data_IF_733614360067
#
_entry.id   IF_733614360067
#
_cell.length_a   1.000
_cell.length_b   1.000
_cell.length_c   1.000
_cell.angle_alpha   90.00
_cell.angle_beta   90.00
_cell.angle_gamma   90.00
#
_symmetry.space_group_name_H-M   'P 1'
#
loop_
_entity.id
_entity.type
_entity.pdbx_description
1 polymer ?
#
# COMPACT_ATOMS: atom_id res chain seq x y z
N UNK A 1 -17.32 -11.54 -8.64
CA UNK A 1 -17.12 -10.39 -9.78
C UNK A 1 -16.41 -10.00 -9.06
N UNK A 2 -15.22 -9.68 -9.61
CA UNK A 2 -14.33 -8.56 -9.80
C UNK A 2 -14.67 -6.65 -9.44
N UNK A 3 -14.55 -6.19 -9.31
CA UNK A 3 -15.36 -4.77 -8.75
C UNK A 3 -14.06 -3.72 -8.43
N UNK A 4 -14.22 -2.46 -9.29
CA UNK A 4 -13.16 -1.59 -8.77
C UNK A 4 -13.28 -1.16 -7.60
N UNK A 5 -14.47 -0.55 -7.22
CA UNK A 5 -14.54 -0.03 -6.09
C UNK A 5 -15.59 -1.30 -5.07
N UNK A 6 -14.81 -1.10 -3.75
CA UNK A 6 -14.79 -1.81 -2.76
C UNK A 6 -15.65 -1.53 -1.61
N UNK A 7 -16.93 -1.65 -1.72
CA UNK A 7 -17.99 -0.93 -0.84
C UNK A 7 -17.51 -1.78 0.95
N UNK A 8 -16.62 -0.94 1.94
CA UNK A 8 -16.47 -1.20 3.32
C UNK A 8 -17.54 -1.77 3.57
N UNK A 9 -19.03 -1.60 3.77
CA UNK A 9 -20.00 -1.95 3.71
C UNK A 9 -19.57 -4.25 3.84
N UNK A 10 -19.04 -4.19 2.69
CA UNK A 10 -18.84 -5.70 2.01
C UNK A 10 -18.03 -6.74 3.41
N UNK A 11 -16.73 -5.95 3.88
CA UNK A 11 -16.19 -6.47 4.70
C UNK A 11 -16.64 -6.76 6.19
N UNK A 12 -16.25 -7.75 6.70
CA UNK A 12 -16.65 -8.00 7.72
C UNK A 12 -15.95 -6.85 8.96
N UNK A 13 -16.64 -6.93 9.97
CA UNK A 13 -15.85 -5.72 10.76
C UNK A 13 -14.75 -5.79 11.64
N UNK A 14 -14.34 -6.84 12.01
CA UNK A 14 -13.20 -7.56 12.19
C UNK A 14 -11.74 -7.29 11.59
N UNK A 15 -11.76 -7.28 9.89
CA UNK A 15 -11.71 -7.47 9.01
C UNK A 15 -11.11 -6.01 8.71
N UNK A 16 -12.28 -5.10 8.60
CA UNK A 16 -11.87 -3.64 8.32
C UNK A 16 -11.15 -2.73 9.63
N UNK A 17 -11.38 -3.42 11.15
CA UNK A 17 -10.53 -2.64 12.06
C UNK A 17 -8.97 -3.11 11.83
N UNK A 18 -9.25 -4.31 11.49
CA UNK A 18 -7.21 -4.75 11.18
C UNK A 18 -7.13 -4.01 9.82
N UNK A 19 -7.49 -3.18 8.53
CA UNK A 19 -7.27 -2.38 7.56
C UNK A 19 -7.05 -1.11 8.28
N UNK A 20 -8.04 -0.71 8.84
CA UNK A 20 -7.73 0.91 9.44
C UNK A 20 -7.16 0.91 10.81
N UNK A 21 -6.09 -0.04 11.37
CA UNK A 21 -5.43 0.43 12.33
C UNK A 21 -3.75 0.54 11.62
N UNK A 22 -3.28 2.12 12.54
CA UNK A 22 -1.79 2.41 12.63
C UNK A 22 -0.96 1.80 13.73
N UNK A 23 -0.09 1.11 13.47
CA UNK A 23 0.76 0.43 14.10
C UNK A 23 1.55 1.42 15.27
N UNK A 24 1.58 2.37 14.51
CA UNK A 24 2.96 3.26 15.21
C UNK A 24 2.06 4.11 16.36
N UNK A 25 0.81 4.51 15.51
CA UNK A 25 -0.12 5.02 17.28
C UNK A 25 -0.85 4.41 18.02
N UNK A 26 -1.22 2.95 17.53
CA UNK A 26 -2.33 2.63 18.02
C UNK A 26 -3.67 2.58 18.20
N UNK A 27 -3.85 3.78 17.29
CA UNK A 27 -5.54 4.69 17.09
C UNK A 27 -5.42 4.16 15.24
N UNK A 28 -6.81 4.21 14.79
CA UNK A 28 -6.88 3.92 12.93
C UNK A 28 -6.05 5.19 12.44
N UNK A 29 -5.62 4.40 11.01
CA UNK A 29 -5.13 5.48 10.44
C UNK A 29 -6.26 6.91 10.22
N UNK A 30 -5.21 8.36 9.81
CA UNK A 30 -6.89 9.57 10.16
C UNK A 30 -6.83 10.19 8.46
N UNK A 31 -7.13 10.75 8.06
CA UNK A 31 -7.70 11.41 7.07
C UNK A 31 -6.71 12.23 6.29
N UNK A 32 -6.13 12.79 7.24
CA UNK A 32 -4.67 13.93 6.50
C UNK A 32 -4.90 14.56 4.69
N UNK A 33 -6.52 14.77 5.03
CA UNK A 33 -6.94 15.58 4.05
C UNK A 33 -8.25 16.79 4.42
N UNK A 34 -8.11 17.78 3.77
CA UNK A 34 -9.33 18.63 4.20
C UNK A 34 -10.44 17.85 3.11
N UNK A 35 -10.69 17.51 2.31
CA UNK A 35 -11.57 16.84 1.20
C UNK A 35 -12.90 17.04 1.75
N UNK A 36 -12.94 16.10 3.28
CA UNK A 36 -14.36 15.99 3.52
C UNK A 36 -14.35 16.70 5.07
N UNK A 37 -13.76 17.35 5.09
CA UNK A 37 -14.19 18.58 6.07
C UNK A 37 -15.87 19.07 6.24
N UNK A 38 -16.28 19.18 5.06
CA UNK A 38 -17.52 19.84 4.48
C UNK A 38 -18.83 18.25 4.99
N UNK A 39 -18.14 17.45 5.25
CA UNK A 39 -19.06 16.46 6.29
C UNK A 39 -19.27 16.16 8.08
N UNK A 40 -18.38 17.32 8.40
CA UNK A 40 -18.86 17.55 9.65
C UNK A 40 -17.90 17.05 10.93
N UNK A 41 -18.20 16.57 11.70
CA UNK A 41 -18.03 16.27 12.58
C UNK A 41 -17.08 14.61 12.84
N UNK A 42 -15.92 14.76 12.57
CA UNK A 42 -15.01 13.22 12.35
C UNK A 42 -14.66 13.23 10.95
N UNK A 43 -14.73 14.07 10.08
CA UNK A 43 -14.04 14.52 9.20
C UNK A 43 -12.60 15.24 8.68
N UNK A 44 -12.08 15.83 10.22
CA UNK A 44 -11.10 17.08 10.18
C UNK A 44 -9.82 15.99 9.72
N UNK A 45 -9.38 17.38 8.88
CA UNK A 45 -7.65 16.77 8.95
C UNK A 45 -7.28 15.66 9.88
N UNK A 46 -7.26 16.20 11.23
CA UNK A 46 -6.34 14.78 12.15
C UNK A 46 -7.20 13.64 12.63
N UNK A 47 -8.81 13.92 12.12
CA UNK A 47 -9.65 12.94 12.52
C UNK A 47 -9.27 11.37 12.36
N UNK A 48 -9.44 10.42 13.03
CA UNK A 48 -9.41 8.88 12.69
C UNK A 48 -10.41 8.57 11.54
N UNK A 49 -10.07 8.12 10.87
CA UNK A 49 -10.74 7.09 9.48
C UNK A 49 -11.84 5.86 11.12
N UNK A 50 -12.63 6.54 11.70
CA UNK A 50 -13.62 5.65 12.60
C UNK A 50 -14.28 4.43 11.19
N UNK A 51 -14.94 3.05 11.98
CA UNK A 51 -16.02 2.78 10.33
C UNK A 51 -17.34 3.25 9.97
N UNK A 52 -17.63 4.15 11.38
CA UNK A 52 -19.26 5.02 10.93
C UNK A 52 -18.97 5.60 10.21
N UNK A 53 -17.73 6.26 9.51
CA UNK A 53 -16.95 7.27 8.87
C UNK A 53 -17.64 6.63 7.50
N UNK A 54 -17.18 5.61 7.20
CA UNK A 54 -17.44 4.80 5.99
C UNK A 54 -17.48 3.50 5.68
N UNK A 55 -18.95 3.50 6.43
CA UNK A 55 -20.12 2.41 6.29
C UNK A 55 -21.60 3.01 6.53
N UNK A 56 -22.34 2.16 6.06
CA UNK A 56 -23.83 2.82 5.56
C UNK A 56 -24.32 4.21 4.46
N UNK A 57 -24.81 4.77 5.26
CA UNK A 57 -24.91 6.21 4.34
C UNK A 57 -23.34 7.02 4.02
N UNK A 58 -22.20 6.42 4.59
CA UNK A 58 -20.86 6.84 4.49
C UNK A 58 -20.05 5.75 3.38
N UNK A 59 -20.63 4.94 3.18
CA UNK A 59 -19.91 3.48 2.03
C UNK A 59 -19.92 3.91 1.07
N UNK A 60 -19.56 5.30 0.58
CA UNK A 60 -18.98 5.81 -0.84
C UNK A 60 -18.50 6.95 -0.52
N UNK A 61 -17.65 7.01 0.67
CA UNK A 61 -16.77 8.02 1.02
C UNK A 61 -15.57 7.65 0.36
N UNK A 62 -14.37 6.89 0.84
CA UNK A 62 -13.59 6.22 0.09
C UNK A 62 -13.86 5.57 -1.05
N UNK A 63 -13.68 6.07 -2.18
CA UNK A 63 -13.84 5.39 -3.46
C UNK A 63 -12.38 5.05 -4.22
N UNK A 64 -12.38 4.21 -4.88
CA UNK A 64 -11.41 4.67 -6.35
C UNK A 64 -11.08 5.94 -6.58
N UNK A 65 -9.91 6.44 -6.80
CA UNK A 65 -9.88 7.83 -7.83
C UNK A 65 -10.44 7.60 -8.79
N UNK A 66 -10.46 7.00 -9.67
CA UNK A 66 -10.84 7.02 -10.98
C UNK A 66 -12.87 6.85 -10.91
N UNK A 67 -13.60 6.74 -9.94
CA UNK A 67 -14.90 6.70 -9.80
C UNK A 67 -15.41 8.32 -9.12
N UNK A 68 -14.39 8.75 -8.79
CA UNK A 68 -13.98 10.35 -8.13
C UNK A 68 -14.44 11.39 -9.28
N UNK A 69 -15.45 13.00 -8.92
CA UNK A 69 -16.07 13.78 -10.15
C UNK A 69 -13.92 14.23 -10.16
N UNK A 70 -15.05 14.53 -11.88
CA UNK A 70 -13.57 15.13 -12.30
C UNK A 70 -12.95 16.94 -11.72
N UNK A 71 -14.06 17.37 -11.04
CA UNK A 71 -13.65 18.66 -9.88
C UNK A 71 -12.50 18.16 -8.95
N UNK A 72 -12.91 17.29 -8.24
CA UNK A 72 -12.42 16.53 -6.90
C UNK A 72 -11.01 15.70 -7.25
N UNK A 73 -10.87 15.41 -8.62
CA UNK A 73 -9.48 14.32 -9.60
C UNK A 73 -8.78 16.12 -9.82
N UNK A 74 -9.14 16.76 -10.22
CA UNK A 74 -8.45 18.12 -10.66
C UNK A 74 -7.78 18.56 -9.82
N UNK A 75 -8.44 18.94 -8.75
CA UNK A 75 -8.37 19.30 -7.27
C UNK A 75 -7.03 18.83 -6.38
N UNK A 76 -7.49 17.52 -6.12
CA UNK A 76 -6.27 16.81 -5.68
C UNK A 76 -4.65 16.53 -6.35
N UNK A 77 -4.61 16.90 -8.02
CA UNK A 77 -3.56 16.56 -8.81
C UNK A 77 -2.95 17.91 -8.63
N UNK A 78 -3.47 18.54 -8.36
CA UNK A 78 -2.84 20.35 -7.77
C UNK A 78 -2.29 20.22 -6.40
N UNK A 79 -3.64 19.70 -5.55
CA UNK A 79 -2.80 20.35 -4.03
C UNK A 79 -2.03 18.91 -3.39
N UNK A 80 -2.28 18.09 -4.08
CA UNK A 80 -1.29 16.64 -3.59
C UNK A 80 -1.05 15.91 -4.53
N UNK A 81 -0.22 17.12 -5.47
CA UNK A 81 0.38 16.05 -6.40
C UNK A 81 -0.10 14.71 -6.71
N UNK A 82 -0.96 14.29 -6.77
CA UNK A 82 -1.71 13.08 -7.20
C UNK A 82 -1.96 12.61 -8.54
N UNK A 83 -1.28 11.56 -8.70
CA UNK A 83 -0.71 11.72 -10.28
C UNK A 83 -1.55 10.03 -10.67
N UNK A 84 -2.29 9.74 -11.80
CA UNK A 84 -3.08 8.59 -12.14
C UNK A 84 -1.32 7.83 -12.56
N UNK A 85 -0.87 6.57 -12.02
CA UNK A 85 -0.28 6.17 -13.28
C UNK A 85 -0.70 5.17 -13.73
N UNK A 86 -0.94 5.31 -15.66
CA UNK A 86 -1.20 4.28 -16.34
C UNK A 86 -1.14 2.67 -15.55
N UNK A 87 -1.70 1.73 -15.76
CA UNK A 87 -1.53 0.38 -15.84
C UNK A 87 0.33 -0.06 -16.87
N UNK A 88 -0.38 0.58 -17.86
CA UNK A 88 1.17 0.04 -18.81
C UNK A 88 2.34 0.40 -18.60
N UNK A 89 2.63 1.97 -17.23
CA UNK A 89 3.49 2.42 -17.01
C UNK A 89 4.44 2.14 -15.83
N UNK A 90 2.89 1.11 -14.67
CA UNK A 90 3.28 0.06 -14.02
C UNK A 90 3.86 -1.05 -14.67
N UNK A 91 3.50 -1.43 -15.47
CA UNK A 91 3.93 -2.71 -15.79
C UNK A 91 5.35 -2.39 -16.62
N UNK A 92 5.53 -1.55 -17.21
CA UNK A 92 7.41 -1.54 -17.65
C UNK A 92 8.16 -1.08 -16.43
N UNK A 93 7.95 -0.58 -15.45
CA UNK A 93 8.66 -0.38 -14.51
C UNK A 93 8.65 -1.62 -13.22
N UNK A 94 7.59 -2.00 -13.19
CA UNK A 94 7.71 -3.69 -12.91
C UNK A 94 8.44 -4.56 -13.78
N UNK A 95 8.84 -4.91 -14.84
CA UNK A 95 9.56 -5.26 -15.34
C UNK A 95 10.83 -4.73 -15.49
N UNK A 96 11.30 -3.45 -15.53
CA UNK A 96 12.78 -3.29 -15.32
C UNK A 96 12.76 -3.38 -13.68
N UNK A 97 12.13 -3.70 -12.72
CA UNK A 97 12.40 -3.90 -11.53
C UNK A 97 12.76 -5.71 -11.32
N UNK A 98 11.95 -6.73 -12.59
CA UNK A 98 12.57 -7.83 -12.77
C UNK A 98 14.01 -8.05 -13.19
N UNK A 99 14.62 -7.46 -13.73
CA UNK A 99 15.66 -7.87 -15.09
C UNK A 99 16.98 -9.06 -14.04
N UNK A 100 17.06 -8.46 -13.04
CA UNK A 100 18.40 -8.74 -12.02
C UNK A 100 17.86 -10.18 -11.58
N UNK A 101 16.41 -10.09 -11.78
CA UNK A 101 16.29 -11.95 -11.09
C UNK A 101 15.81 -13.00 -11.70
N UNK A 102 15.67 -12.65 -13.24
CA UNK A 102 14.89 -13.19 -14.36
C UNK A 102 16.09 -13.41 -15.43
N UNK A 103 16.19 -14.88 -15.50
CA UNK A 103 16.90 -15.61 -16.51
C UNK A 103 16.65 -14.49 -17.73
N UNK A 104 17.69 -14.19 -18.96
CA UNK A 104 17.75 -13.37 -19.71
C UNK A 104 16.50 -13.82 -20.98
N UNK A 105 16.33 -14.54 -20.65
CA UNK A 105 14.83 -15.28 -21.98
C UNK A 105 13.39 -15.62 -21.46
N UNK A 106 13.66 -14.80 -20.07
CA UNK A 106 12.17 -14.77 -19.28
C UNK A 106 11.64 -13.47 -19.08
N UNK A 107 10.24 -13.75 -18.74
CA UNK A 107 9.65 -12.44 -18.53
C UNK A 107 8.14 -12.70 -18.04
N UNK A 108 7.36 -11.66 -17.65
CA UNK A 108 5.95 -12.27 -16.88
C UNK A 108 5.11 -11.70 -18.22
N UNK A 109 5.62 -10.80 -19.03
CA UNK A 109 5.10 -10.10 -20.31
C UNK A 109 5.87 -9.46 -20.86
N UNK A 110 5.04 -9.18 -22.57
CA UNK A 110 6.02 -8.21 -23.51
C UNK A 110 4.93 -6.92 -23.62
N UNK A 111 5.26 -5.58 -23.48
CA UNK A 111 4.80 -4.69 -23.95
C UNK A 111 4.36 -4.71 -25.47
N UNK A 112 3.11 -4.33 -25.56
CA UNK A 112 2.51 -4.13 -27.25
C UNK A 112 1.65 -2.73 -27.69
N UNK A 113 0.67 -2.84 -28.93
CA UNK A 113 -0.12 -1.67 -28.97
C UNK A 113 -0.65 -2.40 -29.90
N UNK A 114 -2.61 -2.25 -29.55
CA UNK A 114 -3.36 -2.68 -30.71
C UNK A 114 -4.19 -1.03 -30.53
N UNK A 115 -4.16 -0.61 -31.40
CA UNK A 115 -4.94 0.52 -31.98
C UNK A 115 -4.73 2.28 -31.07
N UNK A 116 -3.24 2.08 -30.97
CA UNK A 116 -2.45 3.40 -30.21
C UNK A 116 -2.65 3.16 -28.70
N UNK A 117 -3.38 1.77 -28.19
CA UNK A 117 -3.48 1.96 -26.72
C UNK A 117 -2.38 1.00 -26.65
N UNK A 118 -1.27 1.30 -25.40
CA UNK A 118 -0.79 0.33 -24.96
C UNK A 118 -1.44 -1.09 -24.14
N UNK A 119 -0.77 -2.53 -24.85
CA UNK A 119 -1.21 -3.24 -24.16
C UNK A 119 0.06 -4.16 -23.31
N UNK A 120 -0.50 -5.14 -22.87
CA UNK A 120 0.67 -6.12 -22.83
C UNK A 120 0.91 -7.77 -23.39
N UNK A 121 1.26 -8.80 -23.64
CA UNK A 121 0.92 -10.07 -23.58
C UNK A 121 1.82 -10.25 -22.68
N UNK A 122 0.66 -11.84 -21.85
CA UNK A 122 2.08 -12.27 -21.04
C UNK A 122 2.12 -13.75 -21.14
N UNK A 123 3.04 -13.32 -20.51
CA UNK A 123 3.78 -14.89 -20.89
C UNK A 123 3.46 -16.11 -20.32
N UNK A 124 2.96 -16.99 -21.49
CA UNK A 124 2.11 -18.45 -20.84
C UNK A 124 3.34 -19.42 -20.27
N UNK A 125 4.54 -19.29 -20.00
CA UNK A 125 5.28 -19.88 -19.63
C UNK A 125 5.94 -20.11 -18.14
N UNK A 126 6.29 -20.99 -17.66
CA UNK A 126 6.59 -20.43 -16.06
C UNK A 126 8.43 -19.79 -15.91
N UNK A 127 8.11 -19.05 -15.26
CA UNK A 127 9.11 -17.95 -15.01
C UNK A 127 10.73 -18.53 -14.77
N UNK A 128 11.99 -18.46 -15.46
CA UNK A 128 12.71 -18.85 -15.17
C UNK A 128 13.53 -17.85 -14.84
N UNK A 129 14.83 -18.47 -13.27
CA UNK A 129 15.58 -16.92 -12.61
C UNK A 129 16.91 -17.36 -13.50
N UNK A 130 17.73 -15.84 -12.69
CA UNK A 130 19.00 -15.76 -13.39
C UNK A 130 19.82 -17.18 -12.72
N UNK A 131 21.03 -17.40 -12.75
CA UNK A 131 21.88 -17.99 -13.02
C UNK A 131 22.36 -17.68 -11.47
N UNK A 132 22.06 -18.85 -10.08
CA UNK A 132 22.51 -18.75 -8.92
C UNK A 132 20.73 -17.74 -8.08
N UNK A 133 19.90 -17.42 -9.02
CA UNK A 133 18.32 -16.93 -8.25
C UNK A 133 17.24 -18.08 -8.15
N UNK A 134 16.83 -18.18 -7.11
CA UNK A 134 16.06 -18.96 -7.06
C UNK A 134 14.45 -18.35 -6.53
N UNK A 135 13.06 -19.38 -7.07
CA UNK A 135 12.09 -18.44 -6.69
C UNK A 135 11.59 -18.13 -5.80
N UNK A 136 12.31 -18.35 -4.70
CA UNK A 136 12.04 -18.12 -3.42
C UNK A 136 12.78 -16.31 -2.80
N UNK A 137 14.05 -16.62 -3.65
CA UNK A 137 14.96 -15.46 -3.59
C UNK A 137 14.04 -14.35 -4.13
N UNK A 138 13.73 -14.47 -5.00
CA UNK A 138 12.12 -13.72 -5.99
C UNK A 138 11.15 -13.07 -4.97
N UNK A 139 9.99 -14.04 -4.85
CA UNK A 139 9.59 -14.09 -3.66
C UNK A 139 9.70 -13.68 -2.28
N UNK A 140 11.10 -13.25 -1.94
CA UNK A 140 11.64 -13.08 -0.55
C UNK A 140 12.10 -11.84 -0.54
N UNK A 141 12.33 -11.26 -1.86
CA UNK A 141 12.69 -9.50 -2.17
C UNK A 141 11.63 -8.87 -1.69
N UNK A 142 12.27 -7.75 -0.45
CA UNK A 142 11.79 -6.75 0.05
C UNK A 142 11.57 -5.79 -1.29
N UNK A 143 9.79 -5.26 -1.29
CA UNK A 143 9.37 -3.93 -2.45
C UNK A 143 8.92 -2.95 -1.87
N UNK A 144 9.03 -1.81 -2.10
CA UNK A 144 8.07 -0.67 -1.84
C UNK A 144 7.64 0.31 -2.11
N UNK A 145 6.50 0.53 -2.94
CA UNK A 145 5.74 1.48 -3.69
C UNK A 145 5.62 2.63 -2.59
N UNK A 146 6.45 3.77 -3.05
CA UNK A 146 6.25 4.90 -1.95
C UNK A 146 5.34 5.77 -2.53
N UNK A 147 4.83 6.75 -1.93
CA UNK A 147 3.70 7.83 -1.98
C UNK A 147 2.58 6.77 -3.00
N UNK A 148 1.81 5.60 -2.12
CA UNK A 148 1.90 4.45 -3.20
C UNK A 148 0.25 4.41 -3.48
N UNK A 149 -0.30 6.08 -3.19
CA UNK A 149 -1.81 6.13 -3.57
C UNK A 149 -2.66 5.13 -3.38
N UNK A 150 -3.13 3.96 -4.31
CA UNK A 150 -3.78 2.46 -4.49
C UNK A 150 -2.89 1.83 -4.84
N UNK A 151 -1.88 1.68 -4.29
CA UNK A 151 -0.90 0.93 -4.57
C UNK A 151 -0.90 0.05 -5.86
N UNK A 152 -1.10 0.73 -7.14
CA UNK A 152 -0.91 0.35 -8.59
C UNK A 152 0.33 -0.90 -9.41
N UNK A 153 1.45 -0.24 -8.22
CA UNK A 153 2.90 -1.00 -8.55
C UNK A 153 2.44 -2.23 -7.91
N UNK A 154 2.35 -2.63 -6.55
CA UNK A 154 1.90 -3.57 -5.76
C UNK A 154 0.73 -4.78 -6.41
N UNK A 155 -0.47 -4.18 -6.73
CA UNK A 155 -1.54 -4.84 -7.16
C UNK A 155 -1.78 -4.22 -7.96
N UNK A 156 -2.90 -4.83 -8.87
CA UNK A 156 -3.20 -4.26 -10.43
C UNK A 156 -4.79 -5.08 -10.92
N UNK A 157 -5.17 -4.79 -9.63
CA UNK A 157 -6.86 -4.88 -10.32
C UNK A 157 -7.37 -4.34 -11.00
N UNK A 158 -7.53 -3.06 -11.14
CA UNK A 158 -7.79 -2.51 -12.49
C UNK A 158 -6.65 -1.08 -12.35
N UNK A 159 -6.92 -0.25 -14.19
CA UNK A 159 -6.17 0.44 -14.71
C UNK A 159 -6.41 1.61 -13.87
N UNK A 160 -5.67 2.45 -13.03
CA UNK A 160 -6.11 4.10 -12.35
C UNK A 160 -6.38 4.60 -13.09
N UNK A 161 -6.06 4.74 -14.02
CA UNK A 161 -6.37 5.83 -15.46
C UNK A 161 -7.47 5.66 -15.87
N UNK A 162 -7.78 4.48 -16.63
CA UNK A 162 -9.31 4.14 -17.53
C UNK A 162 -10.30 3.33 -16.54
N UNK A 163 -9.95 2.72 -15.22
CA UNK A 163 -10.89 1.91 -14.40
C UNK A 163 -11.27 0.76 -15.43
N UNK A 164 -10.61 0.36 -16.20
CA UNK A 164 -10.76 -0.74 -16.66
C UNK A 164 -10.34 -1.77 -15.96
N UNK A 165 -10.85 -3.22 -15.55
CA UNK A 165 -10.61 -4.39 -14.60
C UNK A 165 -9.42 -4.74 -15.48
N UNK A 166 -8.41 -5.60 -14.30
CA UNK A 166 -7.41 -6.22 -14.94
C UNK A 166 -7.48 -7.74 -14.27
N UNK A 167 -7.75 -8.67 -15.06
CA UNK A 167 -8.11 -9.88 -14.59
C UNK A 167 -6.31 -10.74 -14.17
N UNK A 168 -7.07 -11.42 -13.03
CA UNK A 168 -5.87 -12.44 -12.36
C UNK A 168 -4.54 -12.75 -13.29
N UNK A 169 -4.69 -13.41 -14.65
CA UNK A 169 -3.56 -13.30 -15.35
C UNK A 169 -2.60 -12.81 -16.10
N UNK A 170 -3.59 -11.46 -16.01
CA UNK A 170 -2.97 -10.05 -17.12
C UNK A 170 -2.21 -9.28 -15.88
N UNK A 171 -2.27 -9.60 -14.50
CA UNK A 171 -1.77 -8.51 -13.22
C UNK A 171 -0.38 -8.31 -13.46
N UNK A 172 -0.44 -6.64 -13.34
CA UNK A 172 1.13 -6.65 -13.32
C UNK A 172 2.06 -6.46 -11.99
N UNK A 173 1.41 -6.66 -10.87
CA UNK A 173 1.90 -5.43 -10.12
C UNK A 173 2.52 -6.46 -9.45
N UNK A 174 3.98 -5.97 -8.04
CA UNK A 174 4.81 -6.98 -7.96
C UNK A 174 4.23 -8.08 -6.71
N UNK A 175 3.19 -7.64 -5.96
CA UNK A 175 2.53 -9.03 -5.29
C UNK A 175 2.02 -9.85 -6.39
N UNK A 176 1.26 -9.54 -7.06
CA UNK A 176 0.56 -10.33 -8.33
C UNK A 176 1.66 -11.05 -8.61
N UNK A 177 3.09 -10.58 -9.11
CA UNK A 177 3.95 -11.03 -9.71
C UNK A 177 4.25 -12.66 -8.89
N UNK A 178 4.98 -12.08 -7.44
CA UNK A 178 4.93 -12.93 -6.42
C UNK A 178 4.15 -14.17 -6.51
N UNK A 179 2.95 -13.80 -6.53
CA UNK A 179 1.42 -14.87 -6.12
C UNK A 179 1.75 -15.94 -7.56
N UNK A 180 2.08 -15.12 -9.06
CA UNK A 180 2.70 -15.93 -9.77
C UNK A 180 3.28 -16.81 -9.51
N UNK A 181 4.19 -16.49 -9.53
CA UNK A 181 5.32 -17.67 -8.93
C UNK A 181 5.55 -18.84 -7.80
N UNK A 182 4.70 -18.49 -7.19
CA UNK A 182 4.41 -18.98 -5.99
C UNK A 182 3.46 -19.99 -6.84
N UNK A 183 2.36 -19.98 -7.57
CA UNK A 183 1.53 -20.72 -8.31
C UNK A 183 2.52 -21.55 -8.99
N UNK A 184 3.19 -21.04 -9.32
CA UNK A 184 3.76 -21.97 -10.61
C UNK A 184 4.78 -23.58 -9.88
N UNK A 185 5.37 -23.05 -8.76
CA UNK A 185 6.12 -23.39 -8.34
C UNK A 185 5.76 -24.34 -6.63
N UNK A 186 4.57 -24.23 -6.10
CA UNK A 186 3.36 -24.88 -5.61
C UNK A 186 2.41 -25.32 -5.86
N UNK A 187 2.08 -26.58 -5.14
CA UNK A 187 1.08 -27.85 -5.68
C UNK A 187 -0.11 -27.91 -4.75
N UNK A 188 0.57 -27.61 -3.48
CA UNK A 188 0.02 -28.33 -2.01
C UNK A 188 -0.85 -26.96 -1.06
N UNK A 189 -1.61 -26.80 -0.21
CA UNK A 189 -2.68 -25.74 -0.16
C UNK A 189 -1.48 -25.23 1.07
N UNK A 190 -1.30 -26.29 2.08
CA UNK A 190 -0.06 -25.60 3.47
C UNK A 190 0.70 -24.89 2.58
N UNK A 191 1.96 -25.12 2.21
CA UNK A 191 2.53 -24.18 1.36
C UNK A 191 2.50 -23.55 0.53
N UNK A 192 1.15 -23.40 -0.20
CA UNK A 192 1.09 -21.95 -0.78
C UNK A 192 0.70 -20.80 -0.28
N UNK A 193 -0.10 -21.20 0.96
CA UNK A 193 -0.62 -20.21 1.84
C UNK A 193 0.54 -20.08 2.73
N UNK A 194 1.56 -20.62 2.95
CA UNK A 194 2.98 -19.98 3.85
C UNK A 194 3.63 -18.99 2.45
N UNK A 195 4.12 -19.60 1.03
CA UNK A 195 4.87 -18.54 0.54
C UNK A 195 3.84 -17.49 -0.14
N UNK A 196 2.55 -17.48 0.08
CA UNK A 196 1.83 -16.53 -0.32
C UNK A 196 1.66 -15.18 1.33
N UNK A 197 2.09 -15.97 1.78
CA UNK A 197 1.87 -15.05 3.87
C UNK A 197 3.68 -14.27 3.22
N UNK A 198 4.57 -14.98 2.88
CA UNK A 198 6.01 -14.85 2.65
C UNK A 198 5.92 -13.54 1.55
N UNK A 199 5.08 -13.64 0.57
CA UNK A 199 5.11 -12.81 -0.30
C UNK A 199 4.31 -11.29 0.00
N UNK A 200 3.85 -11.56 1.01
CA UNK A 200 2.91 -10.11 1.69
C UNK A 200 3.73 -9.40 2.82
N UNK A 201 4.61 -10.27 3.31
CA UNK A 201 5.58 -9.95 4.51
C UNK A 201 6.61 -9.42 3.78
N UNK A 202 7.31 -9.46 2.86
CA UNK A 202 8.05 -8.86 1.80
C UNK A 202 7.56 -7.54 1.04
N UNK A 203 6.41 -7.30 0.82
CA UNK A 203 5.70 -6.20 -0.10
C UNK A 203 4.91 -5.07 0.70
N UNK A 204 5.54 -4.14 0.62
CA UNK A 204 5.54 -2.34 1.46
C UNK A 204 4.85 -1.81 0.46
N UNK A 205 4.44 -0.34 1.42
CA UNK A 205 3.85 0.56 0.85
C UNK A 205 3.79 1.87 1.60
N UNK A 206 3.70 3.35 1.58
CA UNK A 206 3.42 4.07 2.30
C UNK A 206 2.58 5.49 1.40
N UNK A 207 1.59 6.24 1.94
CA UNK A 207 1.04 7.43 2.00
C UNK A 207 0.88 7.85 2.41
N UNK A 208 0.93 9.51 2.61
CA UNK A 208 0.29 10.59 3.24
C UNK A 208 -1.00 10.12 3.78
N UNK A 209 -1.83 10.11 2.55
CA UNK A 209 -3.23 10.26 2.93
C UNK A 209 -4.21 8.98 3.60
N UNK A 210 -5.00 9.07 4.88
CA UNK A 210 -5.43 7.71 5.17
C UNK A 210 -6.61 7.12 4.20
N UNK A 211 -7.30 8.11 3.47
CA UNK A 211 -8.38 7.24 2.30
C UNK A 211 -7.23 6.54 1.17
N UNK A 212 -6.12 7.17 0.86
CA UNK A 212 -5.47 6.49 0.12
C UNK A 212 -4.45 4.98 0.67
N UNK A 213 -4.29 5.38 1.70
CA UNK A 213 -3.96 3.90 2.32
C UNK A 213 -4.84 3.24 2.45
N UNK A 214 -5.87 3.50 2.96
CA UNK A 214 -7.20 2.48 3.02
C UNK A 214 -7.74 1.45 1.83
N UNK A 215 -7.32 2.44 1.10
CA UNK A 215 -7.44 1.81 -0.99
C UNK A 215 -6.68 1.03 -1.23
N UNK A 216 -5.48 1.10 -0.93
CA UNK A 216 -4.07 0.62 -1.03
C UNK A 216 -4.20 -1.00 -0.29
N UNK A 217 -4.30 -0.79 0.95
CA UNK A 217 -4.70 -1.97 1.86
C UNK A 217 -6.30 -3.15 1.29
N UNK A 218 -7.03 -2.38 0.89
CA UNK A 218 -8.29 -2.91 0.46
C UNK A 218 -8.25 -3.76 -0.80
N UNK A 219 -6.97 -3.22 -1.73
CA UNK A 219 -6.52 -3.78 -2.95
C UNK A 219 -5.57 -4.93 -2.87
N UNK A 220 -4.84 -5.05 -1.77
CA UNK A 220 -4.26 -5.90 -1.56
C UNK A 220 -5.05 -7.33 -0.70
N UNK A 221 -5.89 -6.68 0.03
CA UNK A 221 -7.19 -7.80 1.05
C UNK A 221 -7.93 -8.50 -0.87
N UNK A 222 -8.07 -7.80 -1.33
CA UNK A 222 -9.14 -7.91 -2.31
C UNK A 222 -8.35 -8.85 -3.15
N UNK A 223 -6.67 -8.27 -3.54
CA UNK A 223 -5.76 -9.69 -4.64
C UNK A 223 -5.39 -11.10 -3.64
N UNK A 224 -5.33 -10.83 -2.65
CA UNK A 224 -5.64 -12.29 -1.57
C UNK A 224 -6.46 -13.46 -1.71
N UNK A 225 -7.83 -12.55 -1.73
CA UNK A 225 -8.54 -13.38 -1.62
C UNK A 225 -9.06 -13.57 -3.26
N UNK A 226 -8.84 -13.06 -4.33
CA UNK A 226 -9.31 -13.33 -5.66
C UNK A 226 -8.17 -14.66 -6.52
N UNK A 227 -7.13 -14.19 -5.49
CA UNK A 227 -6.19 -15.18 -6.07
C UNK A 227 -6.03 -16.75 -5.16
N UNK A 228 -6.92 -16.61 -3.91
CA UNK A 228 -7.29 -17.87 -3.24
C UNK A 228 -8.59 -18.12 -3.80
N UNK A 229 -9.48 -17.50 -4.15
CA UNK A 229 -10.69 -18.48 -4.82
C UNK A 229 -10.01 -18.69 -6.23
N UNK A 230 -9.31 -18.20 -7.17
CA UNK A 230 -9.08 -18.73 -8.44
C UNK A 230 -8.64 -19.97 -8.17
N UNK A 231 -7.76 -20.13 -7.37
CA UNK A 231 -6.91 -21.27 -6.72
C UNK A 231 -7.66 -22.64 -6.48
N UNK A 232 -8.46 -22.11 -5.18
CA UNK A 232 -8.93 -23.09 -4.50
C UNK A 232 -10.59 -23.82 -4.76
N UNK A 233 -11.02 -22.63 -5.50
CA UNK A 233 -12.67 -22.88 -5.27
C UNK A 233 -13.34 -22.38 -4.46
N UNK A 234 -12.65 -21.91 -3.28
CA UNK A 234 -13.58 -21.07 -1.84
C UNK A 234 -12.54 -20.13 -1.75
N UNK A 235 -13.69 -19.60 -0.38
CA UNK A 235 -13.50 -18.60 0.22
C UNK A 235 -12.07 -18.73 1.16
N UNK A 236 -11.02 -18.00 1.32
CA UNK A 236 -9.83 -18.59 2.57
C UNK A 236 -10.79 -18.02 3.99
N UNK A 237 -10.59 -18.94 4.90
CA UNK A 237 -11.01 -18.98 6.44
C UNK A 237 -11.38 -17.28 7.04
N UNK A 238 -11.94 -17.11 7.96
CA UNK A 238 -11.63 -15.58 8.43
C UNK A 238 -10.25 -16.01 9.29
N UNK A 239 -10.16 -16.72 9.58
CA UNK A 239 -8.71 -16.37 10.64
C UNK A 239 -7.55 -16.14 9.51
N UNK A 240 -7.36 -16.19 8.73
CA UNK A 240 -6.55 -16.74 7.16
C UNK A 240 -6.98 -14.71 6.88
N UNK A 241 -7.93 -14.77 6.90
CA UNK A 241 -8.37 -13.16 6.39
C UNK A 241 -7.82 -11.72 7.44
N UNK A 242 -7.77 -12.35 8.59
CA UNK A 242 -7.51 -11.29 9.60
C UNK A 242 -6.08 -11.35 9.85
N UNK A 243 -5.36 -12.86 9.63
CA UNK A 243 -3.82 -12.55 9.57
C UNK A 243 -3.18 -11.82 8.32
N UNK A 244 -3.91 -12.40 6.97
CA UNK A 244 -3.23 -11.39 5.75
C UNK A 244 -3.60 -9.67 6.18
N UNK A 245 -4.57 -9.25 6.41
CA UNK A 245 -4.95 -7.97 7.04
C UNK A 245 -4.36 -7.38 8.22
N UNK A 246 -3.78 -7.96 8.95
CA UNK A 246 -2.38 -7.77 9.61
C UNK A 246 -1.45 -7.31 9.05
N UNK A 247 -1.03 -8.47 8.30
CA UNK A 247 0.23 -8.21 7.71
C UNK A 247 0.25 -6.79 6.84
N UNK A 248 -0.96 -6.62 6.61
CA UNK A 248 -1.51 -5.42 4.99
C UNK A 248 -1.21 -4.46 5.84
N UNK A 249 -1.94 -4.05 6.94
CA UNK A 249 -1.46 -3.27 7.70
C UNK A 249 -0.29 -2.78 8.54
N UNK A 250 0.69 -3.50 8.71
CA UNK A 250 1.98 -3.43 9.26
C UNK A 250 2.53 -2.83 7.93
N UNK A 251 1.79 -3.53 6.68
CA UNK A 251 3.15 -3.14 5.35
C UNK A 251 2.91 -2.48 4.73
N UNK A 252 1.37 -1.62 4.87
CA UNK A 252 1.20 -0.73 4.06
C UNK A 252 0.35 0.66 5.13
N UNK A 253 1.21 1.80 5.60
CA UNK A 253 1.59 2.46 6.37
C UNK A 253 1.25 3.86 6.29
N UNK A 254 1.06 4.62 7.09
CA UNK A 254 0.71 6.04 6.87
C UNK A 254 1.97 6.62 7.07
N UNK A 255 2.57 7.74 6.00
CA UNK A 255 3.94 8.75 6.57
C UNK A 255 3.73 9.73 5.96
N UNK A 256 4.42 10.81 6.36
CA UNK A 256 5.37 11.83 5.61
C UNK A 256 6.51 10.90 5.29
N UNK A 257 6.84 10.70 4.18
CA UNK A 257 7.97 10.29 2.92
C UNK A 257 9.22 11.21 3.25
N UNK A 258 9.00 12.43 3.26
CA UNK A 258 9.85 13.58 3.57
C UNK A 258 10.88 13.21 4.92
N UNK A 259 9.92 13.01 6.15
CA UNK A 259 10.80 13.09 7.21
C UNK A 259 9.94 12.01 7.96
N UNK A 260 9.84 10.67 7.57
CA UNK A 260 9.83 9.28 8.07
C UNK A 260 8.83 9.34 9.49
N UNK A 261 8.24 10.54 9.44
CA UNK A 261 7.29 10.17 11.21
C UNK A 261 5.59 10.47 10.00
N UNK A 262 4.60 9.99 11.27
CA UNK A 262 3.49 10.48 11.34
C UNK A 262 3.10 11.63 10.41
N UNK A 263 1.94 12.08 9.52
CA UNK A 263 2.07 12.93 9.23
C UNK A 263 1.56 14.14 9.85
N UNK A 264 2.26 15.67 9.97
CA UNK A 264 2.18 16.86 10.71
C UNK A 264 1.91 16.42 12.74
N UNK A 265 3.11 15.11 12.70
CA UNK A 265 3.81 15.13 14.04
C UNK A 265 4.44 16.03 14.21
N UNK A 266 5.80 16.29 13.45
CA UNK A 266 6.54 16.77 13.55
C UNK A 266 6.66 18.54 13.64
N UNK A 267 6.86 19.35 14.61
CA UNK A 267 6.79 20.51 14.49
C UNK A 267 8.23 21.33 14.65
N UNK A 268 7.95 22.62 13.98
CA UNK A 268 8.81 23.55 13.70
C UNK A 268 8.46 24.92 13.90
N UNK A 269 8.90 26.05 14.24
CA UNK A 269 8.59 27.30 13.85
C UNK A 269 6.77 27.55 14.58
N UNK A 270 6.86 26.86 15.46
CA UNK A 270 5.36 26.43 16.05
C UNK A 270 5.46 27.22 17.27
N UNK A 271 4.40 28.05 17.99
CA UNK A 271 4.73 28.15 19.48
C UNK A 271 4.00 26.51 20.49
N UNK A 272 4.16 26.15 21.04
CA UNK A 272 4.29 24.86 21.84
C UNK A 272 4.20 25.02 23.30
N UNK A 273 3.72 24.42 24.10
CA UNK A 273 3.79 24.27 25.77
C UNK A 273 5.16 23.49 25.67
N UNK A 274 5.93 23.54 26.82
CA UNK A 274 7.49 22.78 26.64
C UNK A 274 6.58 22.29 28.05
N UNK A 275 6.78 21.02 28.53
CA UNK A 275 6.54 20.15 29.52
C UNK A 275 7.30 20.51 31.10
N UNK A 276 6.88 21.87 31.17
CA UNK A 276 7.81 22.85 32.72
C UNK A 276 6.24 22.88 33.46
N UNK A 277 6.28 22.96 34.89
CA UNK A 277 5.38 22.96 35.85
C UNK A 277 4.66 24.58 35.61
N UNK A 278 4.47 25.20 34.67
CA UNK A 278 4.51 26.79 34.10
C UNK A 278 3.79 26.61 32.79
N UNK A 279 3.37 25.80 32.01
CA UNK A 279 3.23 25.59 30.98
C UNK A 279 3.89 26.80 30.12
N UNK A 280 4.83 27.44 30.19
CA UNK A 280 5.42 28.57 29.59
C UNK A 280 4.95 28.26 27.92
N UNK A 281 4.91 28.93 27.20
CA UNK A 281 4.69 28.77 25.38
C UNK A 281 5.96 28.94 25.01
N UNK A 282 6.71 28.08 24.37
CA UNK A 282 7.94 28.46 23.57
C UNK A 282 7.59 28.08 21.73
N UNK A 283 8.85 28.69 21.36
CA UNK A 283 8.90 28.28 19.83
C UNK A 283 9.43 27.22 19.77
N UNK A 284 8.88 25.66 19.24
CA UNK A 284 9.31 24.97 19.37
C UNK A 284 10.34 24.73 17.47
N UNK A 285 11.42 24.28 17.79
CA UNK A 285 12.26 24.32 16.85
C UNK A 285 12.70 22.64 16.44
N UNK A 286 12.86 22.33 15.29
CA UNK A 286 13.06 21.03 15.17
C UNK A 286 14.39 20.71 14.32
N UNK A 287 15.41 20.08 14.64
CA UNK A 287 16.87 19.81 13.90
C UNK A 287 16.78 19.07 12.42
N UNK A 288 15.81 17.99 12.47
CA UNK A 288 15.46 17.80 11.19
C UNK A 288 15.23 18.44 9.73
N UNK A 289 13.88 19.60 10.52
CA UNK A 289 13.42 20.73 8.99
C UNK A 289 14.99 21.48 9.20
N UNK A 290 15.31 21.73 9.90
CA UNK A 290 16.66 22.82 9.39
C UNK A 290 17.70 22.12 9.30
N UNK A 291 17.80 21.04 8.96
CA UNK A 291 18.84 19.83 8.58
C UNK A 291 18.65 19.23 7.09
N UNK A 292 17.51 19.13 6.94
CA UNK A 292 16.84 18.18 6.24
C UNK A 292 17.49 16.51 6.36
N UNK A 293 17.88 16.58 7.95
CA UNK A 293 17.90 15.20 8.22
C UNK A 293 17.21 14.16 8.75
N UNK A 294 16.49 13.30 7.86
CA UNK A 294 15.30 12.61 8.38
C UNK A 294 15.44 11.55 9.72
N UNK A 295 16.50 11.42 10.21
CA UNK A 295 17.01 10.76 11.63
C UNK A 295 16.62 12.10 12.74
N UNK A 296 16.37 13.34 12.24
CA UNK A 296 16.75 14.62 13.47
C UNK A 296 14.98 14.93 13.52
N UNK A 297 14.34 14.71 13.22
CA UNK A 297 12.71 14.73 13.45
C UNK A 297 12.28 14.47 14.38
N UNK A 298 11.37 15.56 15.70
CA UNK A 298 10.84 15.89 16.33
C UNK A 298 8.91 14.90 16.47
N UNK A 299 9.26 14.56 15.08
CA UNK A 299 7.94 13.90 15.14
C UNK A 299 7.31 12.46 15.30
N UNK A 300 6.52 12.18 15.62
CA UNK A 300 6.34 10.53 16.06
C UNK A 300 6.54 9.76 14.60
N UNK A 301 7.80 9.11 14.89
CA UNK A 301 9.07 8.00 14.01
C UNK A 301 7.88 6.71 13.51
N UNK A 302 7.22 6.60 12.33
CA UNK A 302 6.90 5.36 11.89
C UNK A 302 7.29 4.05 12.27
N UNK A 303 7.05 3.47 12.46
CA UNK A 303 6.72 1.45 12.79
C UNK A 303 6.75 0.83 11.75
N UNK A 304 7.39 -0.16 11.74
CA UNK A 304 6.86 -1.33 10.83
C UNK A 304 7.80 -2.61 11.14
N UNK A 305 7.07 -3.76 10.96
CA UNK A 305 7.33 -5.05 11.21
C UNK A 305 8.72 -5.48 10.31
N UNK A 306 9.86 -5.85 10.84
CA UNK A 306 10.91 -6.68 10.19
C UNK A 306 10.42 -7.91 10.16
N UNK A 307 9.57 -8.57 9.12
CA UNK A 307 9.35 -9.71 9.25
C UNK A 307 10.13 -10.55 9.42
N UNK A 308 11.72 -10.73 8.79
CA UNK A 308 12.65 -11.62 9.12
C UNK A 308 13.12 -11.87 10.34
N UNK A 309 13.26 -10.84 11.17
CA UNK A 309 13.37 -10.43 12.93
C UNK A 309 12.22 -10.94 13.82
N UNK A 310 11.12 -10.74 13.18
CA UNK A 310 9.92 -10.51 14.01
C UNK A 310 9.91 -9.37 15.06
N UNK A 311 10.58 -8.40 14.56
CA UNK A 311 10.97 -6.99 15.56
C UNK A 311 10.11 -6.11 14.65
N UNK A 312 9.70 -4.86 15.72
CA UNK A 312 9.42 -3.29 15.37
C UNK A 312 10.10 -2.78 15.44
N UNK A 313 10.47 -2.02 14.46
CA UNK A 313 11.48 -1.32 14.12
C UNK A 313 11.25 0.32 13.37
N UNK A 314 11.71 1.44 13.54
CA UNK A 314 11.66 2.81 12.73
C UNK A 314 12.15 2.49 11.75
N UNK A 315 10.76 3.09 10.70
CA UNK A 315 11.41 3.27 9.33
C UNK A 315 12.78 4.00 8.58
N UNK A 316 13.02 5.15 9.66
CA UNK A 316 14.10 5.72 9.58
C UNK A 316 15.23 5.19 9.86
N UNK A 317 15.32 3.84 10.75
CA UNK A 317 16.48 3.09 10.58
C UNK A 317 17.21 2.54 9.63
N UNK A 318 16.35 2.42 8.09
CA UNK A 318 16.87 1.72 7.12
C UNK A 318 17.61 2.52 6.91
N UNK A 319 17.97 3.87 7.03
CA UNK A 319 18.17 4.95 6.40
C UNK A 319 19.77 5.38 7.30
N UNK A 320 19.79 5.09 8.44
CA UNK A 320 21.20 5.29 9.03
C UNK A 320 22.34 4.15 8.88
N UNK A 321 21.78 3.42 8.33
CA UNK A 321 22.30 2.20 7.97
C UNK A 321 23.25 2.33 7.05
N UNK A 322 23.69 3.44 6.82
CA UNK A 322 25.00 3.23 5.84
C UNK A 322 26.06 2.50 6.18
N UNK A 323 26.64 1.48 4.82
CA UNK A 323 28.12 0.82 6.00
C UNK A 323 29.33 1.60 5.32
#
# INVERSE_FOLDING_TARGET
MCVIDVLEDKLPIKILKELLIDHTTGKNIFWASSDYITLGKGFDFTDSIEIASIIGNNGHIIMPRVVKSKELKKKRTIDKAEIFTPAWVCNDMCNAGDENYLSKDSHFNEPSYIDDRHIWNVCPKPIRFADGVTWQDYVLRNCIEITCGEAPYLVSRYDTASGELIALPQRIGLLDRKIRIVNENVSNHSDWIQWVIKSFQTTYGYDWQGDNVLLARENLFYSFVEYYEERWGEQPSVDKQIEIAKIISWNIFQMDGLKMVIPNSCKHGVLGTVGNLFGEEEMITCEGCKTNNPNKHNGIPVRIMDWDKHEVIEFRSLYSKKK
#
